data_IF_326445518075
#
_entry.id   IF_326445518075
#
_cell.length_a   1.000
_cell.length_b   1.000
_cell.length_c   1.000
_cell.angle_alpha   90.00
_cell.angle_beta   90.00
_cell.angle_gamma   90.00
#
_symmetry.space_group_name_H-M   'P 1'
#
loop_
_entity.id
_entity.type
_entity.pdbx_description
1 polymer ?
#
# COMPACT_ATOMS: atom_id res chain seq x y z
N UNK A 1 2.32 -1.72 0.88
CA UNK A 1 2.63 -2.11 2.39
C UNK A 1 1.03 -1.92 3.53
N UNK A 2 1.08 -1.96 4.52
CA UNK A 2 0.48 -1.78 6.08
C UNK A 2 0.61 -0.58 6.36
N UNK A 3 -0.15 0.14 6.15
CA UNK A 3 0.21 1.91 6.81
C UNK A 3 -1.05 2.03 7.97
N UNK A 4 -0.16 2.43 8.78
CA UNK A 4 -1.12 3.25 10.06
C UNK A 4 -1.66 4.29 9.59
N UNK A 5 -2.75 4.84 9.58
CA UNK A 5 -2.97 6.30 9.76
C UNK A 5 -3.60 7.25 10.75
N UNK A 6 -2.98 7.92 11.36
CA UNK A 6 -3.96 9.04 12.75
C UNK A 6 -3.93 10.34 12.05
N UNK A 7 -4.90 10.76 12.14
CA UNK A 7 -5.70 12.20 11.17
C UNK A 7 -6.92 12.24 11.93
N UNK A 8 -7.10 13.58 12.72
CA UNK A 8 -8.54 13.53 12.94
C UNK A 8 -9.68 14.18 12.56
N UNK A 9 -9.07 15.21 11.10
CA UNK A 9 -9.80 15.56 10.26
C UNK A 9 -10.39 14.74 9.29
N UNK A 10 -11.54 14.44 9.23
CA UNK A 10 -12.21 13.16 8.91
C UNK A 10 -12.00 13.21 7.16
N UNK A 11 -12.34 14.30 6.80
CA UNK A 11 -12.09 14.79 5.22
C UNK A 11 -10.78 14.65 4.57
N UNK A 12 -9.51 14.81 5.62
CA UNK A 12 -8.47 14.67 5.20
C UNK A 12 -8.19 13.41 5.49
N UNK A 13 -8.69 12.54 6.30
CA UNK A 13 -8.60 10.76 6.93
C UNK A 13 -8.44 10.34 5.58
N UNK A 14 -9.63 10.70 4.85
CA UNK A 14 -10.28 9.75 4.36
C UNK A 14 -9.87 10.00 2.97
N UNK A 15 -9.46 11.50 2.09
CA UNK A 15 -8.88 11.56 1.01
C UNK A 15 -7.91 11.16 1.28
N UNK A 16 -6.81 11.17 2.31
CA UNK A 16 -5.30 10.18 2.28
C UNK A 16 -5.59 8.86 2.34
N UNK A 17 -6.65 8.25 2.89
CA UNK A 17 -6.93 6.75 2.73
C UNK A 17 -7.34 6.33 1.80
N UNK A 18 -8.20 7.12 0.96
CA UNK A 18 -8.45 6.58 -0.32
C UNK A 18 -7.56 6.79 -1.77
N UNK A 19 -6.65 7.62 -1.53
CA UNK A 19 -5.69 8.29 -2.54
C UNK A 19 -4.22 6.56 -2.05
N UNK A 20 -4.15 6.50 -0.51
CA UNK A 20 -2.97 5.63 -0.49
C UNK A 20 -3.74 4.06 -1.05
N UNK A 21 -4.82 3.85 -1.10
CA UNK A 21 -5.39 2.80 -1.21
C UNK A 21 -5.62 2.55 -3.06
N UNK A 22 -5.75 3.50 -3.65
CA UNK A 22 -5.59 3.40 -4.99
C UNK A 22 -4.15 3.37 -5.82
N UNK A 23 -3.21 3.78 -4.65
CA UNK A 23 -1.97 3.22 -4.63
C UNK A 23 -1.51 1.84 -4.41
N UNK A 24 -2.76 0.86 -3.51
CA UNK A 24 -2.59 -0.45 -3.62
C UNK A 24 -2.15 -0.84 -1.98
N UNK A 25 -1.91 0.44 -1.45
CA UNK A 25 -1.50 0.16 -0.04
C UNK A 25 -2.86 -0.46 0.88
N UNK A 26 -2.42 -1.22 1.90
CA UNK A 26 -3.89 -1.49 3.09
C UNK A 26 -3.82 -0.38 4.31
N UNK A 27 -5.22 -0.03 4.33
CA UNK A 27 -4.71 1.21 5.11
C UNK A 27 -5.79 1.20 6.15
N UNK A 28 -5.49 1.11 7.44
CA UNK A 28 -5.82 0.91 8.72
C UNK A 28 -5.64 2.56 9.47
N UNK A 29 -7.01 3.20 9.57
CA UNK A 29 -7.07 4.71 9.52
C UNK A 29 -7.69 5.28 11.32
N UNK A 30 -7.36 6.04 11.71
CA UNK A 30 -8.15 6.33 13.64
C UNK A 30 -8.37 7.88 13.19
N UNK A 31 -9.00 8.29 14.05
CA UNK A 31 -9.34 9.64 14.29
C UNK A 31 -9.24 9.97 15.88
N UNK A 32 -8.57 9.25 16.45
CA UNK A 32 -8.87 9.53 17.72
C UNK A 32 -7.01 8.70 18.28
N UNK A 33 -6.44 9.60 19.06
CA UNK A 33 -4.84 8.83 19.73
C UNK A 33 -5.14 7.93 20.91
N UNK A 34 -6.07 7.76 21.37
CA UNK A 34 -6.15 6.72 22.59
C UNK A 34 -6.46 5.29 21.87
N UNK A 35 -7.34 5.35 20.50
CA UNK A 35 -8.03 4.61 19.72
C UNK A 35 -6.75 4.17 19.16
N UNK A 36 -5.85 5.03 18.37
CA UNK A 36 -4.67 4.54 17.66
C UNK A 36 -4.14 4.14 18.72
N UNK A 37 -3.32 4.03 19.87
CA UNK A 37 -2.72 3.70 20.49
C UNK A 37 -2.56 2.78 21.23
N UNK A 38 -3.74 1.99 21.31
CA UNK A 38 -4.58 0.63 21.25
C UNK A 38 -4.70 -0.42 20.36
N UNK A 39 -3.91 0.09 19.20
CA UNK A 39 -3.41 -0.61 18.48
C UNK A 39 -2.72 -0.51 17.03
N UNK A 40 -1.16 0.32 17.92
CA UNK A 40 0.13 0.47 17.29
C UNK A 40 0.72 -1.21 17.45
N UNK A 41 0.29 -2.32 17.89
CA UNK A 41 1.08 -3.31 18.41
C UNK A 41 0.86 -3.91 17.20
N UNK A 42 0.44 -3.96 16.49
CA UNK A 42 -0.02 -4.60 14.71
C UNK A 42 1.44 -4.43 13.91
N UNK A 43 1.48 -4.98 13.06
CA UNK A 43 2.56 -5.38 12.04
C UNK A 43 2.43 -4.43 10.71
N UNK A 44 2.59 -3.21 11.22
CA UNK A 44 2.84 -2.31 10.14
C UNK A 44 4.28 -2.10 9.37
N UNK A 45 4.14 -1.99 7.85
CA UNK A 45 5.47 -1.16 7.25
C UNK A 45 5.76 0.26 7.91
N UNK A 46 4.24 0.73 7.71
CA UNK A 46 4.83 2.18 8.04
C UNK A 46 3.14 3.07 8.83
N UNK A 47 4.20 3.95 9.79
CA UNK A 47 3.21 5.02 10.80
C UNK A 47 3.07 6.24 9.87
N UNK A 48 1.89 7.21 9.58
CA UNK A 48 1.41 8.42 9.67
C UNK A 48 0.42 8.98 10.27
N UNK A 49 1.34 10.16 11.36
CA UNK A 49 0.66 10.28 12.39
C UNK A 49 0.43 12.18 11.94
N UNK A 50 -0.54 12.36 12.46
CA UNK A 50 -0.82 13.80 13.06
C UNK A 50 -0.26 14.11 14.44
N UNK A 51 0.38 15.35 14.68
CA UNK A 51 1.15 15.97 15.64
C UNK A 51 -0.57 16.12 16.59
N UNK A 52 -1.36 16.74 16.05
CA UNK A 52 -2.35 17.42 16.78
C UNK A 52 -3.80 16.38 17.09
N UNK A 53 -3.74 15.23 17.31
CA UNK A 53 -4.18 14.91 18.05
C UNK A 53 -5.65 14.64 18.99
N UNK A 54 -6.83 14.03 19.22
CA UNK A 54 -7.36 14.17 20.65
C UNK A 54 -6.71 12.84 21.50
N UNK A 55 -6.70 12.96 22.96
CA UNK A 55 -6.88 11.96 23.78
C UNK A 55 -5.45 11.63 23.65
N UNK A 56 -4.17 11.02 22.95
CA UNK A 56 -3.07 10.96 23.04
C UNK A 56 -2.24 11.75 21.44
N UNK A 57 -1.56 12.53 21.51
CA UNK A 57 -0.78 13.01 20.34
C UNK A 57 0.24 12.38 19.92
N UNK A 58 0.31 12.64 18.23
CA UNK A 58 1.32 11.89 17.38
C UNK A 58 2.61 11.81 18.07
N UNK A 59 3.35 12.83 18.88
CA UNK A 59 4.65 12.53 19.49
C UNK A 59 4.90 11.29 20.69
N UNK A 60 3.44 11.61 21.53
CA UNK A 60 3.68 10.28 22.14
C UNK A 60 3.21 8.91 21.55
N UNK A 61 2.84 8.54 20.36
CA UNK A 61 2.56 7.51 19.73
C UNK A 61 4.30 7.22 19.30
N UNK A 62 4.75 8.34 18.49
CA UNK A 62 5.94 8.00 17.66
C UNK A 62 7.25 7.63 19.33
N UNK A 63 6.80 8.03 20.21
CA UNK A 63 7.88 7.46 20.87
C UNK A 63 7.51 6.04 21.24
N UNK A 64 6.11 5.85 21.58
CA UNK A 64 5.72 4.22 21.62
C UNK A 64 5.88 3.54 20.59
N UNK A 65 5.99 4.00 19.67
CA UNK A 65 6.12 3.25 18.35
C UNK A 65 7.85 2.84 18.21
N UNK A 66 8.31 3.98 18.36
CA UNK A 66 10.18 3.97 18.34
C UNK A 66 10.47 3.01 19.36
N UNK A 67 9.76 3.09 20.56
CA UNK A 67 10.50 1.86 21.95
C UNK A 67 9.30 0.57 21.79
N UNK A 68 8.96 0.31 21.01
CA UNK A 68 8.59 -1.36 20.23
C UNK A 68 9.62 -1.56 19.15
N UNK A 69 10.01 -0.59 18.17
CA UNK A 69 10.61 -1.16 17.00
C UNK A 69 10.86 0.09 16.92
N UNK A 70 12.29 0.75 16.86
CA UNK A 70 12.98 1.65 16.23
C UNK A 70 13.39 1.76 15.19
N UNK A 71 13.40 0.88 13.82
CA UNK A 71 13.43 0.61 12.79
C UNK A 71 12.23 1.18 12.15
N UNK A 72 11.22 1.01 12.61
CA UNK A 72 9.87 1.08 12.26
C UNK A 72 9.70 2.36 11.51
N UNK A 73 9.34 2.53 10.21
CA UNK A 73 9.04 4.26 9.39
C UNK A 73 7.51 4.80 10.01
N UNK A 74 7.76 6.22 10.53
CA UNK A 74 7.26 7.13 10.67
C UNK A 74 6.95 8.11 10.29
N UNK A 75 6.14 8.44 9.05
CA UNK A 75 5.91 10.31 9.03
C UNK A 75 5.06 10.75 9.65
N UNK A 76 5.51 12.04 10.23
CA UNK A 76 4.56 12.76 11.22
C UNK A 76 3.82 14.12 9.69
N UNK A 77 2.63 14.44 10.67
CA UNK A 77 2.14 15.64 9.53
C UNK A 77 1.94 16.50 10.79
N UNK A 78 1.78 18.04 10.31
CA UNK A 78 1.43 18.96 11.94
C UNK A 78 0.80 20.19 10.61
N UNK A 79 -0.25 20.64 11.13
CA UNK A 79 -0.18 22.39 10.75
C UNK A 79 0.49 23.47 11.79
N UNK A 80 1.47 22.72 12.68
CA UNK A 80 2.33 22.95 13.51
C UNK A 80 3.55 24.04 13.12
N UNK A 81 3.67 24.99 12.88
CA UNK A 81 5.10 25.79 12.52
C UNK A 81 6.12 25.96 14.12
N UNK A 82 5.47 24.76 14.90
CA UNK A 82 6.26 25.17 16.44
C UNK A 82 7.76 24.17 16.67
N UNK A 83 8.81 24.91 15.78
CA UNK A 83 10.05 24.45 15.52
C UNK A 83 10.26 23.72 16.84
N UNK A 84 9.87 23.73 17.66
CA UNK A 84 10.36 22.36 18.92
C UNK A 84 9.86 21.52 19.49
N UNK A 85 8.49 21.49 18.46
CA UNK A 85 7.57 20.21 18.19
C UNK A 85 8.27 19.19 17.24
N UNK A 86 8.91 20.31 15.93
CA UNK A 86 9.13 19.58 14.81
C UNK A 86 11.18 18.78 15.49
N UNK A 87 11.55 19.73 16.09
CA UNK A 87 12.76 19.17 16.92
C UNK A 87 12.27 17.95 17.63
N UNK A 88 11.55 17.97 18.43
CA UNK A 88 10.77 16.64 19.19
C UNK A 88 10.99 15.51 18.12
N UNK A 89 10.11 16.00 17.36
CA UNK A 89 9.75 14.05 16.25
C UNK A 89 11.02 13.86 15.85
N UNK A 90 11.59 14.42 15.68
CA UNK A 90 13.68 14.48 14.84
C UNK A 90 13.78 13.35 16.18
N UNK A 91 13.72 14.20 17.12
CA UNK A 91 14.69 13.60 18.22
C UNK A 91 14.71 12.34 18.47
N UNK A 92 13.39 11.99 18.21
CA UNK A 92 12.26 10.77 18.93
C UNK A 92 12.32 9.50 17.53
N UNK A 93 13.44 10.31 16.59
CA UNK A 93 13.42 9.55 15.36
C UNK A 93 12.58 9.31 14.45
N UNK A 94 11.49 10.01 14.02
CA UNK A 94 10.70 10.00 12.80
C UNK A 94 11.39 10.06 11.38
N UNK A 95 10.80 9.65 10.66
CA UNK A 95 11.51 9.12 9.45
C UNK A 95 11.53 10.29 8.44
N UNK A 96 10.21 11.22 8.60
CA UNK A 96 9.86 12.04 7.22
C UNK A 96 8.81 12.98 8.29
N UNK A 97 8.74 14.28 7.39
CA UNK A 97 7.57 15.50 8.08
C UNK A 97 7.06 15.90 7.19
N UNK A 98 5.84 16.17 7.28
CA UNK A 98 4.59 16.79 6.17
C UNK A 98 4.21 18.37 6.62
N UNK A 99 4.38 19.12 6.57
CA UNK A 99 3.55 20.33 6.99
C UNK A 99 2.28 20.40 6.30
N UNK A 100 1.34 20.60 7.34
CA UNK A 100 -0.07 20.64 6.92
C UNK A 100 -0.39 23.01 6.33
N UNK A 101 -0.66 23.42 5.27
CA UNK A 101 -1.85 22.57 4.16
C UNK A 101 -0.59 21.94 3.18
N UNK A 102 -0.65 20.62 2.72
CA UNK A 102 0.24 20.02 1.69
C UNK A 102 -0.56 19.40 0.81
N UNK A 103 -0.28 18.93 -0.20
CA UNK A 103 -0.65 17.95 -1.45
C UNK A 103 -1.08 16.20 -1.29
N UNK A 104 -1.89 16.24 -1.29
CA UNK A 104 -1.51 14.81 -0.96
C UNK A 104 -0.90 13.41 -1.37
N UNK A 105 -0.57 14.42 -3.03
CA UNK A 105 0.63 13.89 -4.28
C UNK A 105 1.91 13.90 -3.06
N UNK A 106 2.04 14.76 -2.55
CA UNK A 106 3.44 14.41 -1.94
C UNK A 106 3.38 13.84 -1.02
N UNK A 107 3.20 13.25 0.28
CA UNK A 107 2.26 12.07 1.14
C UNK A 107 2.74 11.10 0.20
N UNK A 108 1.59 11.13 -0.70
CA UNK A 108 2.38 9.90 -1.83
C UNK A 108 3.87 9.18 -2.01
N UNK A 109 4.11 10.40 -2.62
CA UNK A 109 5.94 10.22 -3.01
C UNK A 109 6.79 9.95 -1.53
N UNK A 110 6.50 10.68 -0.83
CA UNK A 110 7.04 10.24 0.80
C UNK A 110 7.19 8.86 1.12
N UNK A 111 5.62 8.29 1.16
CA UNK A 111 5.08 6.82 1.53
C UNK A 111 5.77 5.76 0.51
N UNK A 112 6.00 6.17 -0.72
CA UNK A 112 6.62 5.03 -2.01
C UNK A 112 8.25 5.49 -1.33
N UNK A 113 9.02 5.99 -1.03
CA UNK A 113 10.25 6.35 -0.22
C UNK A 113 10.57 5.50 0.94
N UNK A 114 9.79 5.01 1.30
CA UNK A 114 10.29 3.42 2.58
C UNK A 114 8.84 2.47 1.96
N UNK A 115 8.47 2.64 0.84
CA UNK A 115 8.04 0.97 0.02
C UNK A 115 9.28 0.08 -0.63
N UNK A 116 9.83 -0.61 0.54
CA UNK A 116 11.12 -1.18 0.43
C UNK A 116 11.11 -2.48 -0.25
N UNK A 117 9.72 -3.13 -0.90
CA UNK A 117 9.36 -4.18 -1.56
C UNK A 117 9.99 -3.96 -2.82
N UNK A 118 10.66 -4.93 -3.31
CA UNK A 118 11.42 -5.01 -4.69
C UNK A 118 11.12 -4.31 -5.59
N UNK A 119 11.47 -3.03 -6.01
CA UNK A 119 11.29 -2.43 -7.26
C UNK A 119 10.75 -3.11 -8.94
N UNK A 120 11.78 -3.90 -9.00
CA UNK A 120 11.22 -4.67 -9.96
C UNK A 120 11.75 -6.17 -9.79
N UNK A 121 10.11 -6.91 -9.86
CA UNK A 121 9.53 -8.10 -9.63
C UNK A 121 10.40 -8.81 -11.33
N UNK A 122 11.14 -9.81 -10.94
CA UNK A 122 11.71 -10.85 -12.22
C UNK A 122 10.33 -11.88 -12.73
N UNK A 123 9.70 -11.67 -13.28
CA UNK A 123 9.18 -12.69 -14.01
C UNK A 123 9.40 -13.49 -14.77
N UNK A 124 10.38 -13.37 -15.55
CA UNK A 124 11.34 -14.17 -16.79
C UNK A 124 12.74 -13.30 -17.08
N UNK A 125 13.01 -14.01 -18.32
CA UNK A 125 13.92 -13.34 -18.86
C UNK A 125 13.50 -12.02 -19.39
N UNK A 126 13.82 -10.94 -19.31
CA UNK A 126 13.98 -9.84 -19.80
C UNK A 126 12.21 -9.56 -19.44
N UNK A 127 11.58 -9.56 -18.09
CA UNK A 127 10.46 -9.76 -18.09
C UNK A 127 10.34 -9.00 -16.50
N UNK A 128 9.56 -7.60 -16.47
CA UNK A 128 9.87 -7.11 -15.00
C UNK A 128 8.60 -6.54 -15.00
N UNK A 129 8.21 -6.56 -13.68
CA UNK A 129 7.25 -6.08 -13.18
C UNK A 129 7.61 -4.99 -12.23
N UNK A 130 7.96 -3.79 -12.77
CA UNK A 130 8.06 -2.38 -11.50
C UNK A 130 6.76 -2.24 -10.58
N UNK A 131 6.63 -2.46 -9.13
CA UNK A 131 5.80 -2.61 -8.18
C UNK A 131 5.47 -1.44 -7.88
N UNK A 132 6.58 -0.21 -7.99
CA UNK A 132 6.29 1.31 -7.52
C UNK A 132 5.37 1.80 -8.94
N UNK A 133 5.37 2.17 -10.09
CA UNK A 133 5.15 2.51 -11.44
C UNK A 133 4.30 1.78 -11.50
N UNK A 134 3.70 0.52 -11.06
CA UNK A 134 2.86 -0.47 -11.67
C UNK A 134 2.93 -0.96 -12.91
N UNK A 135 3.89 -1.05 -13.52
CA UNK A 135 4.72 -0.99 -15.10
C UNK A 135 5.04 -2.48 -15.47
N UNK A 136 4.50 -2.95 -16.34
CA UNK A 136 5.23 -4.41 -16.96
C UNK A 136 6.18 -3.96 -17.77
N UNK A 137 7.59 -4.28 -17.53
CA UNK A 137 8.29 -4.27 -18.82
C UNK A 137 8.84 -5.65 -19.76
N UNK A 138 8.82 -5.60 -20.89
CA UNK A 138 8.91 -6.60 -21.37
C UNK A 138 10.21 -6.32 -22.55
N UNK A 139 11.17 -7.46 -22.68
CA UNK A 139 12.30 -6.97 -23.33
C UNK A 139 12.96 -4.58 -23.41
N UNK A 140 12.99 -4.39 -22.24
CA UNK A 140 12.39 -2.88 -22.25
C UNK A 140 11.54 -2.06 -23.08
N UNK A 141 10.57 -3.20 -22.95
CA UNK A 141 9.37 -1.87 -24.07
C UNK A 141 8.24 -2.68 -22.84
N UNK A 142 7.99 -1.26 -22.48
CA UNK A 142 6.43 -0.95 -22.01
C UNK A 142 5.22 -1.65 -22.38
N UNK A 143 4.24 -2.23 -21.44
CA UNK A 143 3.13 -3.19 -22.25
C UNK A 143 2.17 -2.32 -21.02
N UNK A 144 1.23 -1.94 -21.81
CA UNK A 144 -0.22 -1.20 -21.33
C UNK A 144 -0.91 -2.30 -20.83
N UNK A 145 -1.35 -2.05 -19.75
CA UNK A 145 -1.86 -2.67 -18.30
C UNK A 145 -2.98 -1.93 -18.39
N UNK A 146 -4.35 -2.60 -18.61
CA UNK A 146 -5.90 -1.56 -17.91
C UNK A 146 -6.00 -1.52 -16.58
N UNK A 147 -6.38 -0.95 -15.94
CA UNK A 147 -6.11 -0.77 -14.03
C UNK A 147 -6.74 -2.35 -13.75
N UNK A 148 -7.69 -2.78 -14.22
CA UNK A 148 -7.99 -4.31 -13.20
C UNK A 148 -6.99 -5.34 -14.20
N UNK A 149 -6.05 -5.31 -15.44
CA UNK A 149 -4.91 -6.01 -15.34
C UNK A 149 -3.83 -5.89 -14.44
N UNK A 150 -3.56 -4.42 -14.24
CA UNK A 150 -3.02 -4.20 -13.08
C UNK A 150 -3.42 -5.07 -12.18
N UNK A 151 -4.49 -4.30 -11.11
CA UNK A 151 -4.67 -4.90 -10.38
C UNK A 151 -4.78 -6.57 -9.71
N UNK A 152 -4.81 -7.23 -10.96
CA UNK A 152 -4.80 -8.68 -11.23
C UNK A 152 -3.61 -8.94 -11.44
N UNK A 153 -2.90 -8.58 -11.59
CA UNK A 153 -0.91 -8.87 -11.58
C UNK A 153 -0.56 -8.70 -10.60
N UNK A 154 -0.68 -7.36 -10.21
CA UNK A 154 -0.34 -7.24 -8.62
C UNK A 154 -0.99 -8.65 -7.54
N UNK A 155 -2.61 -8.80 -7.38
CA UNK A 155 -2.32 -9.73 -6.20
C UNK A 155 -2.01 -11.09 -6.75
N UNK A 156 -1.87 -11.41 -7.96
CA UNK A 156 -1.27 -12.62 -7.79
C UNK A 156 0.29 -12.55 -7.79
N UNK A 157 1.04 -11.16 -7.76
CA UNK A 157 2.38 -11.16 -7.10
C UNK A 157 2.33 -11.26 -5.95
N UNK A 158 1.55 -10.59 -5.22
CA UNK A 158 1.81 -10.68 -3.89
C UNK A 158 1.75 -11.70 -3.01
N UNK A 159 0.94 -13.04 -3.52
CA UNK A 159 0.35 -14.29 -3.22
C UNK A 159 1.22 -15.06 -3.99
N UNK A 160 2.40 -14.51 -4.55
CA UNK A 160 3.25 -15.56 -5.25
C UNK A 160 3.49 -17.22 -4.83
N UNK A 161 3.26 -17.91 -5.84
CA UNK A 161 3.11 -19.43 -5.24
C UNK A 161 2.59 -19.55 -4.32
N UNK A 162 1.15 -19.37 -4.10
CA UNK A 162 -0.50 -19.64 -3.38
C UNK A 162 -1.38 -19.51 -4.71
N UNK A 163 -2.18 -20.38 -5.20
CA UNK A 163 -3.29 -20.41 -5.84
C UNK A 163 -4.23 -19.60 -5.33
N UNK A 164 -4.50 -18.47 -5.86
CA UNK A 164 -6.01 -17.58 -5.60
C UNK A 164 -7.36 -18.13 -6.31
N UNK A 165 -8.33 -18.55 -4.88
CA UNK A 165 -9.45 -18.74 -5.83
C UNK A 165 -10.25 -17.54 -6.67
N UNK A 166 -10.95 -18.25 -7.75
CA UNK A 166 -11.83 -17.07 -8.51
C UNK A 166 -12.81 -16.05 -7.93
N UNK A 167 -13.51 -16.53 -6.49
CA UNK A 167 -14.18 -16.00 -5.80
C UNK A 167 -13.41 -14.89 -5.12
N UNK A 168 -11.91 -15.30 -4.76
CA UNK A 168 -11.20 -14.08 -3.99
C UNK A 168 -10.68 -13.08 -5.30
N UNK A 169 -10.35 -13.69 -6.08
CA UNK A 169 -9.81 -12.77 -7.05
C UNK A 169 -11.03 -11.56 -7.65
N UNK A 170 -12.42 -12.08 -7.71
CA UNK A 170 -13.70 -11.49 -8.07
C UNK A 170 -13.72 -10.06 -6.79
N UNK A 171 -13.53 -10.41 -6.08
CA UNK A 171 -13.94 -9.69 -4.84
C UNK A 171 -13.04 -8.63 -4.52
N UNK A 172 -11.62 -9.15 -4.84
CA UNK A 172 -10.37 -8.30 -4.81
C UNK A 172 -10.80 -7.28 -6.18
N UNK A 173 -11.08 -7.70 -6.85
CA UNK A 173 -11.01 -6.90 -8.53
C UNK A 173 -11.77 -5.47 -8.30
N UNK A 174 -13.30 -6.46 -7.94
CA UNK A 174 -14.93 -5.64 -8.00
C UNK A 174 -15.23 -5.57 -6.84
N UNK A 175 -14.82 -5.57 -5.89
CA UNK A 175 -14.61 -4.70 -4.39
C UNK A 175 -16.39 -4.64 -4.25
N UNK A 176 -16.98 -6.52 -4.05
CA UNK A 176 -18.15 -6.75 -3.77
C UNK A 176 -19.29 -6.73 -4.86
N UNK A 177 -18.91 -6.40 -5.83
CA UNK A 177 -20.00 -5.79 -6.88
C UNK A 177 -19.73 -7.34 -8.10
N UNK A 178 -20.52 -7.95 -7.85
CA UNK A 178 -21.48 -9.38 -8.34
C UNK A 178 -21.25 -9.57 -9.84
N UNK A 179 -20.17 -9.77 -10.72
CA UNK A 179 -19.87 -10.04 -11.79
C UNK A 179 -19.93 -11.35 -12.61
N UNK A 180 -19.84 -11.85 -13.36
CA UNK A 180 -19.96 -13.29 -14.14
C UNK A 180 -18.72 -13.89 -14.43
N UNK A 181 -18.66 -14.66 -13.67
CA UNK A 181 -17.36 -15.60 -13.73
C UNK A 181 -16.79 -15.94 -15.15
N UNK A 182 -17.82 -15.31 -16.37
CA UNK A 182 -16.60 -15.10 -17.74
C UNK A 182 -15.96 -13.80 -17.54
N UNK A 183 -15.83 -12.85 -16.90
CA UNK A 183 -15.15 -11.62 -16.45
C UNK A 183 -14.00 -11.91 -16.02
N UNK A 184 -14.13 -12.84 -15.28
CA UNK A 184 -12.39 -13.14 -14.72
C UNK A 184 -11.63 -14.02 -15.86
N UNK A 185 -12.59 -15.10 -16.10
CA UNK A 185 -11.49 -15.92 -16.66
C UNK A 185 -11.43 -14.58 -18.50
N UNK A 186 -12.19 -13.70 -18.81
CA UNK A 186 -12.07 -13.09 -19.78
C UNK A 186 -10.50 -11.94 -19.52
N UNK A 187 -10.87 -11.31 -18.46
CA UNK A 187 -9.48 -10.83 -17.80
C UNK A 187 -8.36 -11.41 -17.51
N UNK A 188 -8.31 -12.49 -17.12
CA UNK A 188 -7.08 -13.30 -17.44
C UNK A 188 -6.58 -13.68 -18.65
N UNK A 189 -7.72 -14.03 -19.70
CA UNK A 189 -7.42 -14.49 -20.65
C UNK A 189 -6.23 -13.09 -21.42
N UNK A 190 -7.02 -11.79 -21.02
CA UNK A 190 -6.66 -10.58 -21.98
C UNK A 190 -5.30 -10.46 -21.37
N UNK A 191 -4.93 -10.85 -19.67
CA UNK A 191 -3.22 -10.52 -19.50
C UNK A 191 -2.48 -11.31 -19.35
N UNK A 192 -3.17 -12.72 -19.67
CA UNK A 192 -2.11 -13.82 -20.60
C UNK A 192 -1.70 -13.91 -21.62
N UNK A 193 -2.44 -12.99 -22.68
CA UNK A 193 -2.39 -12.45 -24.19
C UNK A 193 -0.93 -11.18 -24.33
N UNK A 194 -0.64 -10.86 -22.96
CA UNK A 194 -0.07 -9.48 -22.96
C UNK A 194 1.73 -9.96 -22.23
N UNK A 195 1.55 -11.53 -21.30
CA UNK A 195 2.33 -12.00 -21.17
C UNK A 195 2.93 -13.40 -21.25
N UNK A 196 4.31 -13.60 -21.38
CA UNK A 196 4.77 -14.87 -21.96
C UNK A 196 4.20 -16.02 -21.55
N UNK A 197 3.85 -17.03 -21.91
CA UNK A 197 3.17 -18.47 -21.84
C UNK A 197 3.97 -19.23 -20.38
N UNK A 198 2.98 -19.42 -19.41
CA UNK A 198 3.39 -19.88 -18.21
C UNK A 198 4.32 -19.13 -16.90
N UNK A 199 3.77 -18.12 -17.26
CA UNK A 199 3.66 -17.15 -15.86
C UNK A 199 2.87 -16.99 -15.04
N UNK A 200 1.17 -17.04 -15.76
CA UNK A 200 0.08 -17.51 -14.54
C UNK A 200 -0.63 -18.67 -15.18
N UNK A 201 -0.17 -19.31 -14.47
CA UNK A 201 -0.70 -21.19 -14.10
C UNK A 201 -1.98 -20.67 -13.51
N UNK A 202 -2.54 -22.35 -13.98
CA UNK A 202 -4.48 -22.87 -13.21
C UNK A 202 -3.63 -23.80 -12.16
N UNK A 203 -4.22 -23.95 -11.27
CA UNK A 203 -4.56 -24.94 -10.64
C UNK A 203 -5.60 -25.73 -10.41
N UNK A 204 -5.65 -27.22 -10.51
CA UNK A 204 -7.07 -26.88 -10.60
C UNK A 204 -7.68 -27.52 -9.10
N UNK A 205 -8.99 -27.07 -9.47
CA UNK A 205 -9.71 -26.67 -7.96
C UNK A 205 -9.22 -25.60 -7.14
N UNK A 206 -8.10 -24.95 -7.06
CA UNK A 206 -8.02 -23.94 -6.28
C UNK A 206 -8.22 -22.56 -7.12
N UNK A 207 -7.38 -22.38 -8.26
CA UNK A 207 -7.50 -21.11 -9.02
C UNK A 207 -6.22 -20.75 -9.66
N UNK A 208 -5.86 -20.01 -9.55
CA UNK A 208 -4.38 -18.79 -10.36
C UNK A 208 -3.16 -18.69 -9.59
N UNK A 209 -2.34 -18.74 -10.31
CA UNK A 209 -1.05 -18.69 -9.22
C UNK A 209 0.17 -18.36 -10.27
N UNK A 210 0.83 -17.77 -9.19
CA UNK A 210 2.29 -17.04 -10.10
C UNK A 210 3.40 -18.30 -9.49
N UNK A 211 4.29 -18.74 -10.34
CA UNK A 211 5.53 -19.94 -9.73
C UNK A 211 6.60 -18.63 -8.39
N UNK A 212 6.89 -19.07 -7.86
CA UNK A 212 7.94 -18.51 -6.79
C UNK A 212 8.99 -18.21 -7.67
#
# INVERSE_FOLDING_TARGET
MKIFLLEDDYSLNETIKEMLELNYHEIDSFYDGEVAYNNIIHNYDLFILDINTPSIDGIELLKSIKKLNSQTKVIMISANININKIKEAYNYACDDYLKKPFDVEELILKVEKYNTKEKNIILGENIYFNTISKELLINHQKIELTKNEKTLLILLLDNKGKAISHENIEDYIYKGEIKSSDAIRSLLKRLRKKLPKDIILNSIDEGYFIKK
#
